data_IF_531030205144
#
_entry.id   IF_531030205144
#
_cell.length_a   1.000
_cell.length_b   1.000
_cell.length_c   1.000
_cell.angle_alpha   90.00
_cell.angle_beta   90.00
_cell.angle_gamma   90.00
#
_symmetry.space_group_name_H-M   'P 1'
#
loop_
_entity.id
_entity.type
_entity.pdbx_description
1 polymer ?
#
# COMPACT_ATOMS: atom_id res chain seq x y z
N UNK A 1 -7.65 -7.36 13.84
CA UNK A 1 -8.80 -7.21 12.53
C UNK A 1 -8.99 -5.99 12.58
N UNK A 2 -8.38 -5.36 11.48
CA UNK A 2 -8.05 -3.47 11.05
C UNK A 2 -9.80 -3.63 10.17
N UNK A 3 -10.10 -2.75 10.28
CA UNK A 3 -11.60 -2.35 9.64
C UNK A 3 -11.10 -1.16 8.33
N UNK A 4 -10.93 -2.16 7.20
CA UNK A 4 -10.91 -1.41 5.90
C UNK A 4 -12.43 -0.91 6.18
N UNK A 5 -12.23 0.66 5.57
CA UNK A 5 -13.53 1.21 5.24
C UNK A 5 -14.06 0.54 4.33
N UNK A 6 -14.98 -0.22 3.82
CA UNK A 6 -16.12 -0.97 2.64
C UNK A 6 -16.14 0.80 1.70
N UNK A 7 -16.14 1.82 2.11
CA UNK A 7 -16.65 3.38 1.84
C UNK A 7 -15.69 3.59 0.65
N UNK A 8 -14.66 3.30 0.65
CA UNK A 8 -13.74 3.45 -0.48
C UNK A 8 -12.83 2.33 -1.05
N UNK A 9 -13.55 1.73 -2.13
CA UNK A 9 -12.78 0.68 -2.85
C UNK A 9 -11.68 1.00 -3.76
N UNK A 10 -11.26 2.23 -3.43
CA UNK A 10 -10.13 3.00 -4.37
C UNK A 10 -8.89 2.72 -3.86
N UNK A 11 -8.92 3.48 -2.55
CA UNK A 11 -8.19 2.66 -1.31
C UNK A 11 -7.70 1.98 -0.84
N UNK A 12 -6.50 1.23 -0.49
CA UNK A 12 -6.39 0.36 0.56
C UNK A 12 -5.31 0.72 1.30
N UNK A 13 -4.73 -0.07 2.28
CA UNK A 13 -3.49 0.37 3.39
C UNK A 13 -3.19 -1.36 3.20
N UNK A 14 -2.16 -1.81 3.34
CA UNK A 14 -1.60 -2.90 3.78
C UNK A 14 0.00 -2.57 4.33
N UNK A 15 -0.60 -3.78 5.20
CA UNK A 15 0.61 -4.02 6.56
C UNK A 15 1.83 -5.18 6.30
N UNK A 16 2.60 -5.17 6.17
CA UNK A 16 3.56 -6.07 5.38
C UNK A 16 4.83 -6.20 7.23
N UNK A 17 4.85 -7.50 7.59
CA UNK A 17 5.51 -8.17 8.73
C UNK A 17 7.19 -8.10 7.99
N UNK A 18 8.00 -7.77 8.79
CA UNK A 18 9.46 -8.85 8.74
C UNK A 18 9.89 -7.76 7.28
N UNK A 19 9.57 -6.74 7.18
CA UNK A 19 10.14 -5.93 6.06
C UNK A 19 10.55 -4.74 6.02
N UNK A 20 11.71 -4.24 5.17
CA UNK A 20 11.90 -2.80 6.09
C UNK A 20 11.85 -1.62 4.58
N UNK A 21 12.53 -0.79 4.11
CA UNK A 21 12.84 -0.14 3.20
C UNK A 21 12.67 -0.47 1.43
N UNK A 22 13.04 -2.33 1.68
CA UNK A 22 13.59 -2.57 0.34
C UNK A 22 12.56 -2.89 -0.65
N UNK A 23 11.70 -3.55 0.06
CA UNK A 23 10.37 -3.90 -0.90
C UNK A 23 9.45 -3.26 -1.27
N UNK A 24 9.32 -2.01 -0.05
CA UNK A 24 8.30 -0.79 -0.33
C UNK A 24 8.60 0.22 -1.52
N UNK A 25 9.61 0.56 -1.54
CA UNK A 25 10.33 0.94 -2.29
C UNK A 25 10.17 0.98 -3.54
N UNK A 26 10.23 -0.83 -3.59
CA UNK A 26 10.47 -0.83 -5.00
C UNK A 26 8.82 -1.48 -5.65
N UNK A 27 7.67 -1.21 -4.90
CA UNK A 27 6.68 -1.55 -4.92
C UNK A 27 6.11 0.03 -5.37
N UNK A 28 6.48 0.90 -4.34
CA UNK A 28 6.44 2.60 -4.64
C UNK A 28 6.80 2.45 -6.14
N UNK A 29 7.74 2.49 -5.97
CA UNK A 29 8.32 3.02 -7.53
C UNK A 29 7.41 2.29 -8.70
N UNK A 30 7.55 0.95 -8.67
CA UNK A 30 6.52 0.17 -9.82
C UNK A 30 5.03 1.44 -10.29
N UNK A 31 4.66 1.11 -8.55
CA UNK A 31 3.08 1.67 -8.94
C UNK A 31 3.16 3.15 -9.04
N UNK A 32 3.81 3.98 -8.72
CA UNK A 32 3.88 5.36 -9.12
C UNK A 32 3.86 5.49 -10.68
N UNK A 33 4.80 4.39 -11.47
CA UNK A 33 4.46 4.73 -13.08
C UNK A 33 3.05 4.01 -13.60
N UNK A 34 2.38 3.40 -12.87
CA UNK A 34 0.98 2.81 -13.57
C UNK A 34 0.36 4.47 -13.52
N UNK A 35 -0.43 4.96 -14.19
CA UNK A 35 -1.27 5.75 -14.84
C UNK A 35 -2.59 5.61 -14.05
N UNK A 36 -3.34 4.32 -13.70
CA UNK A 36 -4.36 3.75 -13.08
C UNK A 36 -3.99 4.21 -11.21
N UNK A 37 -2.61 4.63 -10.82
CA UNK A 37 -2.44 4.66 -9.44
C UNK A 37 -2.58 6.05 -9.05
N UNK A 38 -3.24 6.53 -8.33
CA UNK A 38 -3.09 8.15 -8.04
C UNK A 38 -2.31 8.28 -6.59
N UNK A 39 -1.94 7.24 -6.39
CA UNK A 39 -0.84 8.05 -5.01
C UNK A 39 -0.39 6.20 -4.61
N UNK A 40 0.89 6.30 -4.10
CA UNK A 40 1.25 5.12 -3.42
C UNK A 40 2.10 5.78 -2.45
N UNK A 41 2.23 5.30 -1.53
CA UNK A 41 2.93 5.60 -0.46
C UNK A 41 3.57 4.58 0.52
N UNK A 42 4.51 4.35 1.29
CA UNK A 42 4.78 3.50 2.71
C UNK A 42 5.40 4.47 3.71
N UNK A 43 4.85 4.07 4.74
CA UNK A 43 5.42 4.28 6.39
C UNK A 43 6.26 3.36 7.61
N UNK A 44 6.95 3.71 7.98
CA UNK A 44 7.48 2.50 9.31
C UNK A 44 6.86 3.44 10.63
N UNK A 45 5.96 2.69 11.28
CA UNK A 45 5.61 3.26 12.13
C UNK A 45 6.65 3.08 13.36
N UNK A 46 7.28 2.42 13.29
CA UNK A 46 8.64 2.48 14.41
C UNK A 46 9.98 1.61 14.04
N UNK A 47 11.22 2.13 13.68
CA UNK A 47 12.57 1.72 13.07
C UNK A 47 12.51 0.47 13.68
N UNK A 48 12.28 -0.01 15.28
CA UNK A 48 12.50 -1.07 16.00
C UNK A 48 11.34 -1.74 15.50
N UNK A 49 10.42 -2.13 14.95
CA UNK A 49 9.04 -3.12 14.63
C UNK A 49 9.27 -3.07 13.26
N UNK A 50 9.88 -4.35 12.61
CA UNK A 50 9.93 -4.81 11.04
C UNK A 50 8.69 -4.81 10.58
N UNK A 51 8.07 -3.62 10.31
CA UNK A 51 6.33 -3.66 9.92
C UNK A 51 6.44 -2.31 9.11
N UNK A 52 5.86 -2.45 7.69
CA UNK A 52 5.76 -1.99 6.57
C UNK A 52 4.55 -1.34 6.66
N UNK A 53 3.77 -0.78 6.80
CA UNK A 53 2.50 -0.02 5.88
C UNK A 53 2.36 0.35 4.91
N UNK A 54 1.77 0.08 3.51
CA UNK A 54 2.00 0.27 2.34
C UNK A 54 0.28 1.01 2.21
N UNK A 55 0.15 2.40 1.68
CA UNK A 55 -1.06 3.00 1.35
C UNK A 55 -1.34 2.79 -0.31
N UNK A 56 -2.35 2.65 -1.27
CA UNK A 56 -2.24 2.78 -2.65
C UNK A 56 -3.13 3.46 -2.25
N UNK A 57 -3.48 4.29 -3.44
CA UNK A 57 -4.69 4.66 -4.07
C UNK A 57 -4.81 4.80 -5.75
N UNK A 58 -6.22 3.94 -6.02
CA UNK A 58 -6.50 4.10 -7.68
C UNK A 58 -7.11 4.99 -8.07
N UNK A 59 -7.77 5.41 -9.41
CA UNK A 59 -8.24 5.63 -10.04
C UNK A 59 -10.13 5.29 -10.57
N UNK A 60 -10.02 4.29 -9.41
CA UNK A 60 -11.00 3.40 -9.36
C UNK A 60 -11.23 2.57 -11.00
N UNK A 61 -10.47 2.32 -11.28
CA UNK A 61 -10.65 1.70 -12.74
C UNK A 61 -10.17 0.07 -11.94
N UNK A 62 -9.41 0.25 -11.01
CA UNK A 62 -8.55 -1.73 -10.56
C UNK A 62 -8.96 -1.79 -9.79
N UNK A 63 -9.92 -2.80 -9.68
CA UNK A 63 -9.82 -4.31 -8.80
C UNK A 63 -8.75 -4.50 -8.52
N UNK A 64 -7.75 -4.25 -7.28
CA UNK A 64 -6.74 -5.29 -6.59
C UNK A 64 -7.80 -6.23 -6.12
N UNK A 65 -7.51 -6.95 -6.70
CA UNK A 65 -7.46 -8.28 -6.26
C UNK A 65 -6.20 -9.16 -5.57
N UNK A 66 -5.83 -8.98 -4.08
CA UNK A 66 -5.89 -9.52 -3.09
C UNK A 66 -6.84 -10.27 -2.74
N UNK A 67 -6.60 -11.66 -2.47
CA UNK A 67 -7.60 -12.43 -1.86
C UNK A 67 -6.72 -13.47 -1.21
#
# INVERSE_FOLDING_TARGET
>A
MEHGSINDVKSAMFSLVDEDHTLPNSICFTLNQDPRVTFCGYNIPHPTDAKVNIRVQTTGMVFIIFR
#
